data_IF_982269732460
#
_entry.id   IF_982269732460
#
_cell.length_a   1.000
_cell.length_b   1.000
_cell.length_c   1.000
_cell.angle_alpha   90.00
_cell.angle_beta   90.00
_cell.angle_gamma   90.00
#
_symmetry.space_group_name_H-M   'P 1'
#
loop_
_entity.id
_entity.type
_entity.pdbx_description
1 polymer ?
#
# COMPACT_ATOMS: atom_id res chain seq x y z
N UNK A 1 15.48 14.67 -1.87
CA UNK A 1 14.56 14.42 -0.59
C UNK A 1 14.21 14.99 0.32
N UNK A 2 15.07 16.04 1.11
CA UNK A 2 14.84 16.89 1.94
C UNK A 2 14.01 17.48 2.18
N UNK A 3 13.68 18.67 0.81
CA UNK A 3 13.60 19.64 0.50
C UNK A 3 11.52 19.52 0.04
N UNK A 4 11.91 18.19 -0.23
CA UNK A 4 10.39 17.93 -0.61
C UNK A 4 9.86 17.57 0.48
N UNK A 5 10.29 17.15 1.74
CA UNK A 5 9.36 16.52 2.97
C UNK A 5 9.78 17.54 3.79
N UNK A 6 10.20 18.91 3.56
CA UNK A 6 10.00 20.32 4.45
C UNK A 6 8.67 20.51 3.15
N UNK A 7 8.71 20.89 2.15
CA UNK A 7 7.30 20.98 1.46
C UNK A 7 6.33 20.30 1.97
N UNK A 8 6.12 19.20 1.97
CA UNK A 8 5.04 18.46 2.11
C UNK A 8 4.45 18.71 3.69
N UNK A 9 5.88 19.17 4.83
CA UNK A 9 5.21 19.52 6.30
C UNK A 9 4.33 21.06 5.84
N UNK A 10 5.13 22.29 5.14
CA UNK A 10 4.89 22.94 5.16
C UNK A 10 3.46 23.71 4.48
N UNK A 11 2.62 22.32 3.77
CA UNK A 11 1.73 22.21 3.41
C UNK A 11 0.61 21.77 3.91
N UNK A 12 1.19 20.72 5.26
CA UNK A 12 0.25 20.12 5.91
C UNK A 12 -0.16 19.16 5.56
N UNK A 13 0.46 18.40 4.94
CA UNK A 13 0.02 16.91 4.63
C UNK A 13 0.58 15.89 5.40
N UNK A 14 -0.02 15.00 5.66
CA UNK A 14 -0.04 14.06 7.01
C UNK A 14 0.98 12.83 6.01
N UNK A 15 1.16 12.78 4.49
CA UNK A 15 1.64 11.61 3.86
C UNK A 15 2.32 11.60 2.77
N UNK A 16 3.36 11.19 2.62
CA UNK A 16 4.19 11.19 1.35
C UNK A 16 4.36 9.73 0.71
N UNK A 17 3.84 9.79 -0.47
CA UNK A 17 4.28 8.30 -1.82
C UNK A 17 5.35 9.14 -2.56
N UNK A 18 6.47 7.71 -2.14
CA UNK A 18 7.99 7.77 -3.72
C UNK A 18 7.55 6.80 -4.28
N UNK A 19 7.14 6.86 -5.45
CA UNK A 19 7.64 5.54 -6.33
C UNK A 19 8.78 5.95 -6.96
N UNK A 20 9.59 4.91 -7.01
CA UNK A 20 10.75 4.81 -7.59
C UNK A 20 10.25 3.84 -9.49
N UNK A 21 11.06 4.11 -9.98
CA UNK A 21 11.08 3.74 -11.13
C UNK A 21 12.40 3.25 -11.88
N UNK A 22 12.67 2.55 -12.62
CA UNK A 22 14.05 2.12 -13.43
C UNK A 22 13.18 1.86 -15.06
N UNK A 23 13.96 2.46 -15.40
CA UNK A 23 13.34 2.16 -17.08
C UNK A 23 12.34 1.48 -17.69
N UNK A 24 11.62 3.09 -17.23
CA UNK A 24 10.18 3.26 -17.12
C UNK A 24 8.96 2.01 -16.65
N UNK A 25 9.50 1.12 -15.53
CA UNK A 25 8.76 0.40 -15.00
C UNK A 25 8.99 0.55 -13.55
N UNK A 26 8.02 0.77 -12.65
CA UNK A 26 7.81 0.99 -11.03
C UNK A 26 8.79 -0.69 -9.92
N UNK A 27 9.37 0.04 -9.55
CA UNK A 27 10.04 -1.26 -9.08
C UNK A 27 10.15 -0.90 -7.52
N UNK A 28 10.09 0.03 -6.78
CA UNK A 28 9.93 0.38 -5.05
C UNK A 28 8.83 1.59 -5.06
N UNK A 29 8.35 1.38 -3.82
CA UNK A 29 7.63 2.37 -3.23
C UNK A 29 7.72 2.45 -1.76
N UNK A 30 7.97 3.82 -1.60
CA UNK A 30 8.25 4.23 -0.04
C UNK A 30 6.77 5.11 0.37
N UNK A 31 6.84 4.27 1.70
CA UNK A 31 5.47 5.35 2.03
C UNK A 31 5.97 6.30 3.63
N UNK A 32 6.05 7.55 3.61
CA UNK A 32 6.13 8.27 4.89
C UNK A 32 5.09 8.95 5.30
N UNK A 33 4.81 9.10 6.62
CA UNK A 33 4.10 9.51 7.59
C UNK A 33 4.77 10.58 8.37
N UNK A 34 4.16 11.75 8.17
CA UNK A 34 4.26 12.98 9.36
C UNK A 34 3.32 13.58 10.33
N UNK A 35 4.29 14.43 11.22
CA UNK A 35 5.57 14.40 11.03
C UNK A 35 6.53 13.39 11.87
N UNK A 36 6.82 12.43 12.05
CA UNK A 36 7.40 11.83 13.08
C UNK A 36 7.59 10.46 12.19
N UNK A 37 7.14 10.01 10.95
CA UNK A 37 7.11 8.76 10.66
C UNK A 37 6.13 7.69 11.44
N UNK A 38 6.18 6.62 10.87
CA UNK A 38 6.90 5.40 10.74
C UNK A 38 7.18 5.83 8.88
N UNK A 39 8.48 5.63 8.34
CA UNK A 39 8.47 5.16 7.04
C UNK A 39 8.85 3.88 6.77
N UNK A 40 7.55 3.14 5.97
CA UNK A 40 7.83 1.99 5.29
C UNK A 40 8.26 2.00 3.56
N UNK A 41 8.92 0.99 3.46
CA UNK A 41 9.64 0.60 2.06
C UNK A 41 9.23 -0.57 1.89
N UNK A 42 8.57 -1.09 0.36
CA UNK A 42 8.28 -1.99 -0.53
C UNK A 42 9.11 -1.61 -1.57
N UNK A 43 9.24 -3.16 -2.41
CA UNK A 43 9.47 -3.32 -3.79
C UNK A 43 8.34 -3.44 -4.47
N UNK A 44 8.40 -3.34 -5.60
CA UNK A 44 7.46 -3.03 -6.47
C UNK A 44 6.98 -4.39 -7.52
N UNK A 45 6.28 -5.01 -8.20
CA UNK A 45 5.84 -6.96 -8.42
C UNK A 45 4.42 -6.45 -9.28
N UNK A 46 4.90 -6.67 -10.33
CA UNK A 46 3.61 -7.26 -11.47
C UNK A 46 2.55 -6.16 -11.64
N UNK A 47 3.22 -5.06 -11.95
CA UNK A 47 2.70 -3.11 -11.83
C UNK A 47 1.85 -3.13 -13.13
N UNK A 48 0.61 -3.21 -12.92
CA UNK A 48 -0.14 -2.96 -14.39
C UNK A 48 -0.59 -1.91 -13.60
N UNK A 49 -0.81 -0.92 -14.89
CA UNK A 49 -1.33 0.59 -14.71
C UNK A 49 -2.92 0.77 -15.25
N UNK A 50 -3.39 1.67 -14.62
CA UNK A 50 -4.84 1.59 -14.64
C UNK A 50 -5.25 1.50 -16.07
N UNK A 51 -4.87 2.42 -16.90
CA UNK A 51 -5.20 1.99 -18.53
C UNK A 51 -4.89 0.81 -19.48
N UNK A 52 -4.34 0.23 -18.52
CA UNK A 52 -3.85 -1.06 -19.11
C UNK A 52 -4.56 -2.62 -18.41
N UNK A 53 -5.75 -2.23 -17.32
CA UNK A 53 -6.78 -2.78 -17.18
C UNK A 53 -7.55 -2.91 -18.35
N UNK A 54 -8.02 -3.71 -18.64
CA UNK A 54 -9.73 -4.17 -19.45
C UNK A 54 -10.70 -3.86 -19.39
N UNK A 55 -10.99 -3.67 -18.01
CA UNK A 55 -12.35 -3.31 -17.60
C UNK A 55 -12.32 -1.85 -17.10
N UNK A 56 -11.33 -0.95 -17.45
CA UNK A 56 -10.86 0.85 -17.21
C UNK A 56 -12.17 1.16 -18.33
N UNK A 57 -12.31 0.81 -19.04
CA UNK A 57 -13.26 1.96 -20.14
C UNK A 57 -14.55 2.16 -19.65
N UNK A 58 -14.92 0.96 -19.13
CA UNK A 58 -16.01 0.81 -18.83
C UNK A 58 -16.58 0.78 -17.59
N UNK A 59 -14.97 1.72 -16.81
CA UNK A 59 -15.44 1.46 -15.01
C UNK A 59 -15.33 3.16 -14.55
N UNK A 60 -16.56 3.38 -14.52
CA UNK A 60 -16.14 5.22 -13.95
C UNK A 60 -15.74 4.97 -12.42
N UNK A 61 -14.94 6.18 -11.87
CA UNK A 61 -14.07 5.83 -10.57
C UNK A 61 -15.15 6.94 -9.70
N UNK A 62 -16.05 7.17 -8.62
CA UNK A 62 -16.11 8.46 -7.82
C UNK A 62 -15.13 8.51 -7.32
N UNK A 63 -15.30 10.14 -6.89
CA UNK A 63 -14.43 10.49 -5.66
C UNK A 63 -14.83 9.89 -4.40
N UNK A 64 -15.19 9.16 -4.08
CA UNK A 64 -16.24 8.60 -3.06
C UNK A 64 -14.43 8.18 -2.25
N UNK A 65 -14.23 7.96 -0.93
CA UNK A 65 -13.32 7.31 -0.24
C UNK A 65 -13.65 5.59 -0.30
N UNK A 66 -12.20 4.91 -0.13
CA UNK A 66 -12.37 3.73 -0.52
C UNK A 66 -12.75 2.62 1.01
N UNK A 67 -14.02 1.66 1.03
CA UNK A 67 -13.51 0.38 1.78
C UNK A 67 -12.16 -0.22 1.66
N UNK A 68 -11.53 -0.61 3.05
CA UNK A 68 -10.46 -1.15 3.15
C UNK A 68 -10.59 -2.61 3.15
N UNK A 69 -10.04 -3.11 2.94
CA UNK A 69 -10.07 -4.74 3.06
C UNK A 69 -8.78 -5.13 3.25
N UNK A 70 -8.63 -5.74 4.18
CA UNK A 70 -7.01 -6.32 4.94
C UNK A 70 -7.00 -8.12 4.85
N UNK A 71 -6.06 -8.54 4.45
CA UNK A 71 -6.65 -10.21 4.34
C UNK A 71 -5.23 -10.66 4.51
N UNK A 72 -5.17 -12.06 5.62
CA UNK A 72 -3.75 -12.31 5.61
C UNK A 72 -2.54 -11.44 6.97
N UNK A 73 -3.21 -10.68 7.18
CA UNK A 73 -1.86 -9.76 8.02
C UNK A 73 -2.21 -10.27 9.62
N UNK A 74 -1.37 -11.06 10.17
CA UNK A 74 -1.31 -11.52 11.60
C UNK A 74 0.02 -10.66 12.06
N UNK A 75 0.49 -11.49 13.29
CA UNK A 75 1.59 -10.60 14.41
C UNK A 75 1.58 -9.38 14.44
N UNK A 76 2.83 -8.70 14.73
CA UNK A 76 3.34 -7.65 14.92
C UNK A 76 3.80 -6.93 13.98
N UNK A 77 4.59 -7.16 12.81
CA UNK A 77 4.87 -7.02 11.76
C UNK A 77 3.52 -6.76 10.68
N UNK A 78 3.12 -7.68 10.61
CA UNK A 78 1.58 -7.68 9.60
C UNK A 78 0.66 -6.32 10.47
N UNK A 79 0.54 -6.15 11.67
CA UNK A 79 -0.27 -5.08 11.83
C UNK A 79 0.13 -3.98 11.90
N UNK A 80 1.59 -3.97 12.08
CA UNK A 80 2.47 -2.60 12.09
C UNK A 80 2.45 -2.20 10.12
N UNK A 81 2.70 -3.34 9.14
CA UNK A 81 2.54 -2.80 8.15
C UNK A 81 0.74 -2.68 7.25
N UNK A 82 -0.18 -3.36 8.11
CA UNK A 82 -1.35 -2.79 7.83
C UNK A 82 -2.11 -1.41 8.44
N UNK A 83 -1.10 -0.98 9.50
CA UNK A 83 -1.47 0.49 9.96
C UNK A 83 -0.90 1.49 8.74
N UNK A 84 0.56 1.07 8.74
CA UNK A 84 1.00 2.34 7.56
C UNK A 84 -0.27 2.04 6.66
N UNK A 85 -0.03 1.45 6.07
CA UNK A 85 -0.92 1.01 4.95
C UNK A 85 -2.82 1.91 4.88
N UNK A 86 -3.51 1.68 6.06
CA UNK A 86 -4.29 2.08 6.63
C UNK A 86 -4.43 3.53 6.53
N UNK A 87 -3.35 4.16 6.98
CA UNK A 87 -3.40 5.61 7.40
C UNK A 87 -3.54 6.02 6.52
N UNK A 88 -3.41 6.09 5.31
CA UNK A 88 -3.10 6.56 3.87
C UNK A 88 -4.25 7.08 3.16
N UNK A 89 -5.53 6.28 3.92
CA UNK A 89 -6.87 6.23 3.47
C UNK A 89 -8.24 6.74 4.54
N UNK A 90 -8.56 8.32 3.89
CA UNK A 90 -9.94 8.52 4.98
C UNK A 90 -10.78 7.19 5.32
N UNK A 91 -11.37 7.27 6.08
CA UNK A 91 -12.77 6.77 6.64
C UNK A 91 -13.72 7.10 5.32
N UNK A 92 -14.60 5.72 4.64
CA UNK A 92 -15.30 5.64 3.62
C UNK A 92 -16.62 6.01 4.00
N UNK A 93 -17.55 7.01 3.80
CA UNK A 93 -19.10 6.55 3.93
C UNK A 93 -19.88 5.36 3.86
N UNK A 94 -20.62 5.29 4.38
CA UNK A 94 -21.89 3.80 4.44
C UNK A 94 -22.18 3.64 2.95
N UNK A 95 -22.18 4.79 2.00
CA UNK A 95 -22.79 4.38 0.79
C UNK A 95 -21.61 4.38 -0.55
N UNK A 96 -20.41 4.48 -0.14
CA UNK A 96 -19.54 4.00 -0.75
C UNK A 96 -19.17 2.80 -1.68
N UNK A 97 -19.06 3.11 -2.87
CA UNK A 97 -19.26 1.85 -3.72
C UNK A 97 -17.71 0.99 -4.49
N UNK A 98 -16.31 1.86 -3.77
CA UNK A 98 -15.24 1.56 -3.92
C UNK A 98 -14.38 0.93 -2.64
N UNK A 99 -13.96 -0.29 -3.49
CA UNK A 99 -12.99 -1.14 -2.34
C UNK A 99 -11.95 -1.23 -2.56
N UNK A 100 -10.92 -1.01 -1.91
CA UNK A 100 -9.06 -1.77 -2.03
C UNK A 100 -9.03 -2.25 -1.30
N UNK A 101 -8.28 -3.93 -1.54
CA UNK A 101 -8.45 -4.71 -1.29
C UNK A 101 -6.57 -5.10 -0.79
N UNK A 102 -5.81 -5.31 0.25
CA UNK A 102 -4.70 -5.67 0.54
C UNK A 102 -4.82 -7.40 0.84
N UNK A 103 -4.17 -7.93 0.10
CA UNK A 103 -4.12 -9.37 0.41
C UNK A 103 -2.84 -10.16 0.02
N UNK A 104 -2.68 -10.82 1.77
CA UNK A 104 -0.82 -11.18 2.12
C UNK A 104 -0.70 -12.38 1.48
N UNK A 105 -0.42 -12.88 0.37
CA UNK A 105 0.25 -14.35 0.26
C UNK A 105 1.56 -14.30 0.03
N UNK A 106 2.18 -14.98 0.87
CA UNK A 106 3.25 -15.62 1.09
C UNK A 106 4.80 -14.10 1.65
N UNK A 107 4.10 -13.09 2.19
CA UNK A 107 4.50 -12.05 2.43
C UNK A 107 4.25 -10.77 1.08
N UNK A 108 3.94 -11.19 0.40
CA UNK A 108 3.25 -10.51 -1.37
C UNK A 108 2.21 -9.87 -1.15
N UNK A 109 1.88 -8.42 -0.75
CA UNK A 109 0.84 -8.24 -0.47
C UNK A 109 0.22 -7.78 -1.99
N UNK A 110 -0.96 -8.47 -2.18
CA UNK A 110 -1.68 -7.90 -3.82
C UNK A 110 -2.60 -6.86 -3.41
N UNK A 111 -2.05 -5.75 -3.97
CA UNK A 111 -3.08 -4.31 -4.01
C UNK A 111 -4.19 -4.73 -5.33
N UNK A 112 -5.61 -4.29 -4.99
CA UNK A 112 -7.07 -4.63 -6.20
C UNK A 112 -7.32 -3.29 -5.59
N UNK A 113 -8.39 -2.84 -6.87
CA UNK A 113 -8.93 -1.86 -6.69
C UNK A 113 -10.47 -2.16 -7.49
N UNK A 114 -11.55 -1.92 -6.87
CA UNK A 114 -12.84 -2.54 -6.94
C UNK A 114 -13.58 -1.14 -6.84
N UNK A 115 -14.68 -1.76 -7.92
CA UNK A 115 -15.92 -0.96 -8.04
C UNK A 115 -16.90 -1.70 -7.77
N UNK A 116 -17.93 -1.91 -6.76
CA UNK A 116 -18.82 -2.84 -6.73
C UNK A 116 -20.50 -2.45 -6.98
N UNK A 117 -20.98 -2.77 -7.30
CA UNK A 117 -22.76 -2.62 -7.46
C UNK A 117 -23.04 -4.12 -6.50
N UNK A 118 -24.03 -3.42 -5.34
CA UNK A 118 -24.79 -4.50 -4.71
C UNK A 118 -26.14 -4.39 -5.19
N UNK A 119 -26.60 -5.45 -5.61
CA UNK A 119 -28.03 -5.91 -5.75
C UNK A 119 -28.83 -6.74 -4.29
N UNK A 120 -30.02 -6.98 -4.25
CA UNK A 120 -30.57 -7.79 -3.49
C UNK A 120 -29.98 -9.39 -2.96
N UNK A 121 -29.41 -9.70 -4.09
CA UNK A 121 -29.38 -10.73 -3.98
C UNK A 121 -27.58 -11.43 -4.35
N UNK A 122 -26.76 -10.06 -5.19
CA UNK A 122 -25.58 -10.13 -5.87
C UNK A 122 -24.85 -9.12 -5.77
N UNK A 123 -23.50 -9.28 -5.49
CA UNK A 123 -22.24 -8.30 -5.36
C UNK A 123 -21.56 -8.36 -6.92
N UNK A 124 -21.53 -7.49 -7.83
CA UNK A 124 -20.83 -7.35 -9.04
C UNK A 124 -19.44 -6.56 -8.76
N UNK A 125 -18.54 -6.88 -8.70
CA UNK A 125 -17.25 -6.28 -9.36
C UNK A 125 -16.48 -6.52 -10.18
N UNK A 126 -16.42 -4.87 -10.06
CA UNK A 126 -15.51 -4.10 -11.27
C UNK A 126 -14.23 -3.58 -11.17
N UNK A 127 -13.13 -4.46 -11.68
CA UNK A 127 -11.77 -3.59 -11.59
C UNK A 127 -11.33 -2.44 -12.31
N UNK A 128 -10.75 -1.58 -11.40
CA UNK A 128 -10.43 -0.20 -12.01
C UNK A 128 -9.24 0.54 -12.47
N UNK A 129 -8.17 -0.77 -11.39
CA UNK A 129 -6.91 -0.78 -11.45
C UNK A 129 -6.51 0.59 -10.23
N UNK A 130 -4.83 0.88 -10.42
CA UNK A 130 -4.30 -0.21 -10.90
C UNK A 130 -4.12 -0.94 -9.54
N UNK A 131 -3.01 -2.45 -10.28
CA UNK A 131 -2.75 -3.38 -9.60
C UNK A 131 -1.98 -4.01 -9.63
N UNK A 132 -0.88 -4.19 -8.40
CA UNK A 132 0.53 -4.20 -8.37
C UNK A 132 0.61 -4.71 -6.81
N UNK A 133 1.90 -5.84 -6.94
CA UNK A 133 1.84 -6.87 -5.46
C UNK A 133 2.85 -5.85 -4.90
N UNK A 134 3.19 -5.40 -3.61
CA UNK A 134 3.59 -4.92 -2.76
C UNK A 134 5.13 -6.25 -1.87
N UNK A 135 6.24 -5.69 -1.31
CA UNK A 135 6.32 -6.61 -0.37
C UNK A 135 7.20 -5.42 0.70
N UNK A 136 7.26 -5.73 1.96
CA UNK A 136 8.02 -4.80 2.68
C UNK A 136 9.66 -5.36 3.32
N UNK A 137 10.50 -4.49 2.48
CA UNK A 137 11.50 -4.77 3.14
C UNK A 137 12.62 -3.57 4.05
N UNK A 138 11.93 -2.55 4.52
CA UNK A 138 12.89 -1.68 5.92
C UNK A 138 11.11 -1.04 5.73
N UNK A 139 11.48 -1.24 7.71
CA UNK A 139 10.08 -0.13 8.21
C UNK A 139 11.65 0.67 9.43
N UNK A 140 11.48 2.21 9.02
CA UNK A 140 12.17 2.94 9.74
C UNK A 140 10.95 4.10 10.91
N UNK A 141 11.75 4.35 12.09
CA UNK A 141 10.37 4.97 13.06
C UNK A 141 11.10 6.61 12.42
N UNK A 142 11.40 7.33 12.10
CA UNK A 142 11.62 8.36 11.21
C UNK A 142 10.91 8.58 9.55
N UNK A 143 11.40 9.90 9.37
CA UNK A 143 10.70 10.04 8.41
C UNK A 143 11.93 10.21 7.22
N UNK A 144 11.12 10.01 5.47
CA UNK A 144 12.10 9.52 4.77
C UNK A 144 12.96 10.57 4.41
N UNK A 145 13.36 12.00 5.10
CA UNK A 145 14.66 12.64 4.99
C UNK A 145 15.45 12.08 6.09
N UNK A 146 15.01 11.50 7.18
CA UNK A 146 15.93 11.05 8.20
C UNK A 146 16.75 10.13 8.11
N UNK A 147 17.62 10.04 7.84
CA UNK A 147 18.77 8.75 7.41
C UNK A 147 19.28 8.03 8.09
N UNK A 148 19.54 9.29 9.95
CA UNK A 148 19.81 8.50 10.52
C UNK A 148 18.59 7.39 11.63
N UNK A 149 17.39 8.26 11.16
CA UNK A 149 16.08 6.93 12.05
C UNK A 149 16.86 5.67 12.09
N UNK A 150 15.97 5.31 13.55
CA UNK A 150 16.30 4.06 13.53
C UNK A 150 15.60 3.09 13.05
N UNK A 151 16.04 1.98 12.62
CA UNK A 151 15.52 0.84 11.77
C UNK A 151 14.29 -0.36 12.64
N UNK A 152 13.39 -0.27 12.53
CA UNK A 152 12.43 -0.66 13.34
C UNK A 152 12.18 -2.33 13.30
N UNK A 153 12.54 -2.70 11.42
CA UNK A 153 13.05 -3.80 10.99
C UNK A 153 12.95 -3.71 9.58
N UNK A 154 14.12 -5.12 9.41
CA UNK A 154 14.80 -5.09 7.55
C UNK A 154 14.35 -6.59 7.21
N UNK A 155 14.08 -6.85 6.28
CA UNK A 155 14.08 -8.14 5.66
C UNK A 155 15.44 -8.50 5.53
N UNK A 156 16.07 -9.50 6.38
CA UNK A 156 17.55 -9.79 5.78
C UNK A 156 17.52 -11.29 4.75
N UNK A 157 18.64 -11.65 3.95
CA UNK A 157 18.35 -12.86 3.01
C UNK A 157 17.61 -13.83 3.73
N UNK A 158 18.46 -14.43 5.19
CA UNK A 158 18.02 -15.77 5.60
C UNK A 158 17.01 -15.43 6.29
N UNK A 159 16.11 -14.49 5.97
CA UNK A 159 14.39 -14.24 6.61
C UNK A 159 13.36 -15.29 5.73
N UNK A 160 13.90 -15.53 4.55
CA UNK A 160 13.25 -16.16 3.14
C UNK A 160 13.60 -16.88 2.77
N UNK A 161 13.72 -18.06 3.54
CA UNK A 161 13.60 -19.81 3.10
C UNK A 161 12.67 -20.32 3.19
N UNK A 162 12.50 -21.13 2.31
CA UNK A 162 11.20 -21.56 2.47
C UNK A 162 10.98 -22.38 3.68
N UNK A 163 11.96 -22.82 4.81
CA UNK A 163 11.73 -23.25 6.27
C UNK A 163 11.31 -22.26 7.14
N UNK A 164 11.30 -20.87 6.47
CA UNK A 164 10.74 -20.15 7.68
C UNK A 164 9.42 -19.70 7.38
N UNK A 165 8.74 -19.14 8.43
CA UNK A 165 7.36 -19.05 8.74
C UNK A 165 7.32 -17.77 7.94
N UNK A 166 5.67 -17.26 7.36
CA UNK A 166 5.42 -16.10 6.28
C UNK A 166 5.24 -14.89 7.54
N UNK A 167 6.28 -13.59 7.47
CA UNK A 167 6.90 -12.49 8.39
C UNK A 167 5.17 -11.80 8.73
N UNK A 168 4.59 -11.63 7.62
CA UNK A 168 2.83 -11.06 7.85
C UNK A 168 1.95 -11.76 8.14
N UNK A 169 1.87 -12.83 8.01
CA UNK A 169 0.80 -13.32 8.55
C UNK A 169 1.03 -14.42 10.07
N UNK A 170 2.25 -13.96 10.91
CA UNK A 170 1.85 -14.60 12.18
C UNK A 170 2.08 -13.05 12.92
#
# INVERSE_FOLDING_TARGET
>A
MPELAAAARANGMADMIVVHEHRGVPDAMVVSHFPHGPTVMFTLHNVTLRHEVASHANSTVSEQYPHLIFDGFGGRLGERVKSALRFLFPVPKDDARRVMTFANHNDFISFRHHVFIATHRDVHLAEVGPRFDLRPYEIRLGTLEQGEADVEWVLRPYMNTTRKRSQLAE
#
